data_IF_127928902400
#
_entry.id   IF_127928902400
#
_cell.length_a   1.000
_cell.length_b   1.000
_cell.length_c   1.000
_cell.angle_alpha   90.00
_cell.angle_beta   90.00
_cell.angle_gamma   90.00
#
_symmetry.space_group_name_H-M   'P 1'
#
loop_
_entity.id
_entity.type
_entity.pdbx_description
1 polymer ?
#
# COMPACT_ATOMS: atom_id res chain seq x y z
N UNK A 1 -10.89 -12.68 -8.11
CA UNK A 1 -10.38 -12.98 -9.20
C UNK A 1 -9.18 -11.47 -9.52
N UNK A 2 -7.83 -11.62 -9.53
CA UNK A 2 -7.10 -10.78 -9.91
C UNK A 2 -7.46 -9.98 -10.80
N UNK A 3 -7.28 -8.47 -10.01
CA UNK A 3 -7.38 -7.24 -11.16
C UNK A 3 -6.54 -7.07 -12.29
N UNK A 4 -6.75 -6.95 -13.25
CA UNK A 4 -5.97 -6.57 -14.75
C UNK A 4 -5.37 -6.36 -14.50
N UNK A 5 -5.62 -4.73 -13.87
CA UNK A 5 -5.02 -3.54 -13.54
C UNK A 5 -3.59 -3.73 -13.03
N UNK A 6 -4.31 -4.61 -11.68
CA UNK A 6 -3.28 -5.10 -11.02
C UNK A 6 -1.89 -6.14 -11.37
N UNK A 7 -2.29 -6.30 -12.02
CA UNK A 7 -1.08 -7.77 -12.75
C UNK A 7 -0.26 -6.52 -13.71
N UNK A 8 -1.24 -5.94 -14.12
CA UNK A 8 0.13 -4.81 -15.08
C UNK A 8 0.56 -3.68 -14.45
N UNK A 9 0.12 -3.14 -13.28
CA UNK A 9 1.19 -2.12 -12.67
C UNK A 9 2.38 -2.93 -12.13
N UNK A 10 1.97 -4.22 -11.69
CA UNK A 10 2.91 -4.91 -10.94
C UNK A 10 4.49 -4.74 -12.10
N UNK A 11 3.86 -5.66 -13.53
CA UNK A 11 4.71 -5.51 -14.58
C UNK A 11 5.16 -4.58 -15.11
N UNK A 12 4.69 -3.10 -15.06
CA UNK A 12 5.31 -2.06 -15.71
C UNK A 12 6.46 -1.45 -14.55
N UNK A 13 6.15 -1.73 -13.73
CA UNK A 13 7.18 -1.66 -12.22
C UNK A 13 8.39 -2.47 -12.11
N UNK A 14 8.25 -3.55 -12.78
CA UNK A 14 9.35 -4.85 -13.37
C UNK A 14 10.18 -4.22 -14.09
N UNK A 15 9.14 -3.74 -15.16
CA UNK A 15 10.24 -3.42 -16.38
C UNK A 15 10.50 -2.18 -16.37
N UNK A 16 10.27 -1.30 -15.27
CA UNK A 16 11.41 0.07 -15.27
C UNK A 16 12.67 -0.42 -14.40
N UNK A 17 11.94 -1.33 -13.35
CA UNK A 17 13.61 -1.55 -12.57
C UNK A 17 14.45 -0.86 -11.98
N UNK A 18 13.01 0.41 -11.56
CA UNK A 18 13.75 1.38 -10.80
C UNK A 18 14.33 1.11 -9.63
N UNK A 19 15.50 1.63 -9.10
CA UNK A 19 16.56 1.70 -7.76
C UNK A 19 15.77 2.43 -6.35
N UNK A 20 15.43 3.66 -7.00
CA UNK A 20 14.27 4.64 -6.43
C UNK A 20 13.54 3.53 -5.27
N UNK A 21 13.73 4.37 -3.83
CA UNK A 21 13.02 3.88 -2.69
C UNK A 21 11.56 3.67 -3.01
N UNK A 22 10.35 4.35 -3.66
CA UNK A 22 8.92 4.65 -4.02
C UNK A 22 8.62 3.36 -4.62
N UNK A 23 8.96 3.41 -5.81
CA UNK A 23 8.81 2.50 -6.98
C UNK A 23 9.28 1.01 -6.21
N UNK A 24 10.61 0.36 -5.60
CA UNK A 24 10.85 -0.52 -5.15
C UNK A 24 9.78 -1.17 -3.97
N UNK A 25 9.27 -0.19 -2.84
CA UNK A 25 8.48 -0.38 -2.14
C UNK A 25 6.97 -0.39 -2.30
N UNK A 26 6.48 0.00 -3.34
CA UNK A 26 5.30 0.06 -3.79
C UNK A 26 5.00 -1.62 -4.69
N UNK A 27 6.34 -1.48 -5.72
CA UNK A 27 6.68 -3.13 -6.57
C UNK A 27 5.99 -4.36 -4.58
N UNK A 28 6.77 -4.33 -3.99
CA UNK A 28 6.97 -5.06 -2.84
C UNK A 28 5.34 -5.20 -2.28
N UNK A 29 4.45 -3.76 -2.09
CA UNK A 29 3.00 -4.01 -1.57
C UNK A 29 2.45 -4.81 -2.63
N UNK A 30 3.13 -4.30 -3.87
CA UNK A 30 2.11 -4.93 -4.72
C UNK A 30 2.17 -6.48 -4.61
N UNK A 31 3.11 -6.65 -5.10
CA UNK A 31 3.19 -8.35 -5.13
C UNK A 31 3.07 -8.88 -3.52
N UNK A 32 3.05 -8.50 -2.80
CA UNK A 32 2.53 -8.84 -1.75
C UNK A 32 0.90 -8.69 -1.47
N UNK A 33 0.15 -8.35 -2.16
CA UNK A 33 -1.29 -8.02 -2.00
C UNK A 33 -1.56 -9.42 -3.05
N UNK A 34 -0.93 -9.37 -4.18
CA UNK A 34 -1.38 -10.72 -5.11
C UNK A 34 -1.04 -12.00 -4.58
N UNK A 35 0.02 -12.36 -3.60
CA UNK A 35 0.34 -13.59 -3.33
C UNK A 35 -0.31 -13.82 -2.17
N UNK A 36 -0.48 -12.68 -0.85
CA UNK A 36 -1.12 -13.05 0.18
C UNK A 36 -0.19 -12.61 1.31
N UNK A 37 -0.52 -12.71 2.33
CA UNK A 37 -0.17 -12.88 3.37
C UNK A 37 -0.58 -13.33 4.72
N UNK A 38 -0.11 -13.01 6.05
CA UNK A 38 -1.03 -13.51 7.28
C UNK A 38 -2.34 -12.54 7.56
N UNK A 39 -2.67 -11.51 6.43
CA UNK A 39 -3.86 -11.01 6.96
C UNK A 39 -4.63 -11.10 5.69
N UNK A 40 -5.90 -10.61 5.11
CA UNK A 40 -7.00 -10.98 4.65
C UNK A 40 -6.24 -10.12 2.86
N UNK A 41 -4.95 -9.52 2.75
CA UNK A 41 -4.39 -8.89 1.72
C UNK A 41 -5.02 -9.44 0.36
N UNK A 42 -5.00 -10.82 -0.09
CA UNK A 42 -5.56 -11.41 -0.87
C UNK A 42 -7.36 -11.36 -1.16
N UNK A 43 -7.82 -10.32 -0.26
CA UNK A 43 -9.06 -9.94 -0.99
C UNK A 43 -8.91 -8.56 -1.42
N UNK A 44 -8.14 -7.89 -1.07
CA UNK A 44 -8.13 -6.63 -1.53
C UNK A 44 -8.14 -6.41 -3.37
N UNK A 45 -8.78 -5.62 -4.15
CA UNK A 45 -8.69 -4.79 -5.09
C UNK A 45 -8.22 -3.87 -5.51
N UNK A 46 -6.65 -3.91 -5.93
CA UNK A 46 -6.10 -2.79 -6.55
C UNK A 46 -6.81 -2.13 -7.45
N UNK A 47 -6.81 -0.80 -7.78
CA UNK A 47 -7.36 0.15 -8.97
C UNK A 47 -6.65 0.79 -9.42
N UNK A 48 -5.60 1.65 -8.77
CA UNK A 48 -4.76 2.41 -9.40
C UNK A 48 -3.58 1.98 -8.67
N UNK A 49 -2.05 2.54 -9.38
CA UNK A 49 -0.68 3.07 -8.08
C UNK A 49 0.03 3.24 -8.74
N UNK A 50 0.55 4.29 -7.75
CA UNK A 50 2.11 5.01 -8.55
C UNK A 50 3.19 5.33 -7.23
N UNK A 51 4.31 5.56 -7.99
CA UNK A 51 5.42 6.26 -6.76
C UNK A 51 6.01 7.75 -7.13
N UNK A 52 6.53 7.58 -6.06
CA UNK A 52 8.02 9.19 -6.46
C UNK A 52 8.95 8.92 -5.94
N UNK A 53 10.26 9.15 -5.95
CA UNK A 53 11.63 8.91 -5.35
C UNK A 53 11.15 8.18 -4.04
N UNK A 54 10.58 8.80 -3.22
CA UNK A 54 10.48 8.73 -1.48
C UNK A 54 9.34 8.36 -1.20
N UNK A 55 7.95 7.79 -2.03
CA UNK A 55 6.67 7.84 -1.78
C UNK A 55 6.19 7.02 -2.69
N UNK A 56 4.47 6.19 -2.19
CA UNK A 56 3.63 5.22 -3.10
C UNK A 56 2.29 5.85 -2.82
N UNK A 57 1.68 5.68 -3.37
CA UNK A 57 0.06 5.81 -3.48
C UNK A 57 -0.48 4.28 -3.85
N UNK A 58 -1.93 3.64 -3.15
CA UNK A 58 -2.49 2.70 -4.01
C UNK A 58 -3.96 3.14 -3.90
N UNK A 59 -4.81 2.99 -4.70
CA UNK A 59 -6.20 2.87 -4.59
C UNK A 59 -6.68 1.60 -4.53
N UNK A 60 -7.47 1.11 -3.58
CA UNK A 60 -7.94 -0.17 -2.82
C UNK A 60 -9.11 -0.51 -2.87
N UNK A 61 -10.07 -0.71 -3.13
CA UNK A 61 -11.41 -1.67 -2.43
C UNK A 61 -10.96 -3.28 -1.81
N UNK A 62 -11.40 -2.37 0.08
CA UNK A 62 -11.34 -3.23 1.22
C UNK A 62 -12.46 -4.24 1.00
N UNK A 63 -12.58 -5.62 1.03
CA UNK A 63 -13.68 -6.64 1.29
C UNK A 63 -14.69 -5.86 2.69
N UNK A 64 -14.48 -5.00 3.41
CA UNK A 64 -14.67 -4.37 5.00
C UNK A 64 -15.16 -2.83 5.04
N UNK A 65 -15.28 -2.26 3.71
CA UNK A 65 -14.97 -0.70 3.93
C UNK A 65 -15.25 -0.20 1.97
N UNK A 66 -15.49 1.16 2.13
CA UNK A 66 -15.44 1.79 0.76
C UNK A 66 -14.14 1.87 0.16
N UNK A 67 -14.46 2.01 -1.29
CA UNK A 67 -12.86 2.67 -2.09
C UNK A 67 -12.25 3.87 -1.27
N UNK A 68 -11.06 3.54 -1.26
CA UNK A 68 -9.73 4.73 -0.50
C UNK A 68 -8.40 4.22 -1.10
N UNK A 69 -8.08 5.83 -1.06
CA UNK A 69 -6.46 5.89 -1.42
C UNK A 69 -5.76 5.61 0.00
N UNK A 70 -4.62 5.25 -0.17
CA UNK A 70 -2.85 5.45 0.92
C UNK A 70 -2.17 5.81 0.42
N UNK A 71 -1.81 6.84 1.17
CA UNK A 71 -0.27 7.43 0.97
C UNK A 71 0.85 6.90 1.99
N UNK A 72 2.13 6.48 1.42
CA UNK A 72 2.86 6.15 2.39
C UNK A 72 4.48 7.01 1.76
N UNK A 73 4.86 7.47 2.81
CA UNK A 73 6.20 8.14 2.39
C UNK A 73 7.25 7.14 3.20
N UNK A 74 8.68 7.09 3.32
CA UNK A 74 9.78 6.18 3.73
C UNK A 74 10.21 7.00 5.11
N UNK A 75 9.57 7.92 5.82
CA UNK A 75 9.09 8.32 7.14
C UNK A 75 7.98 8.19 7.92
N UNK A 76 6.66 7.19 6.77
CA UNK A 76 5.83 7.13 7.74
C UNK A 76 6.70 5.75 8.69
N UNK A 77 6.03 5.99 10.08
CA UNK A 77 6.16 4.94 10.71
C UNK A 77 4.68 4.16 10.68
N UNK A 78 5.36 2.71 10.30
CA UNK A 78 4.11 2.01 10.21
C UNK A 78 3.38 1.83 11.68
N UNK A 79 2.02 2.41 11.95
CA UNK A 79 1.62 2.38 13.46
C UNK A 79 1.49 0.84 13.98
N UNK A 80 2.53 0.28 14.63
CA UNK A 80 2.58 -0.67 15.70
C UNK A 80 3.23 -2.43 15.27
N UNK A 81 3.44 -2.69 14.14
CA UNK A 81 4.40 -3.87 13.76
C UNK A 81 5.19 -3.52 13.31
N UNK A 82 6.87 -3.86 13.41
CA UNK A 82 8.23 -4.37 12.83
C UNK A 82 7.93 -5.55 12.37
N UNK A 83 7.45 -6.34 11.74
CA UNK A 83 6.74 -7.71 12.05
C UNK A 83 7.97 -8.25 10.56
N UNK A 84 8.20 -7.17 9.66
CA UNK A 84 9.44 -7.56 8.53
C UNK A 84 10.72 -6.78 8.85
N UNK A 85 10.67 -5.72 9.28
CA UNK A 85 12.34 -4.86 9.48
C UNK A 85 13.17 -5.92 10.24
N UNK A 86 14.26 -6.23 9.74
CA UNK A 86 14.85 -7.33 10.47
C UNK A 86 16.41 -6.42 10.72
N UNK A 87 16.27 -5.25 10.29
CA UNK A 87 17.56 -4.03 10.40
C UNK A 87 17.10 -2.78 11.71
N UNK A 88 18.06 -1.77 11.58
CA UNK A 88 17.46 -0.73 12.79
C UNK A 88 16.22 0.54 11.37
N UNK A 89 16.43 -0.06 10.27
CA UNK A 89 15.50 0.45 9.31
C UNK A 89 15.28 -0.31 8.35
N UNK A 90 13.64 -0.02 8.11
CA UNK A 90 13.39 -1.48 6.75
C UNK A 90 13.33 -0.59 5.82
N UNK A 91 13.59 -1.95 4.75
CA UNK A 91 14.49 -1.70 3.61
C UNK A 91 13.09 -1.42 2.71
N UNK A 92 13.14 -0.46 1.32
CA UNK A 92 11.83 -0.63 0.48
C UNK A 92 10.89 -1.94 0.46
N UNK A 93 11.61 -2.68 0.16
CA UNK A 93 10.45 -3.95 0.15
C UNK A 93 9.81 -4.80 1.85
N UNK A 94 10.73 -4.60 2.78
CA UNK A 94 10.45 -4.72 4.10
C UNK A 94 8.56 -4.04 4.65
N UNK A 95 9.22 -2.60 3.92
CA UNK A 95 8.17 -1.57 4.08
C UNK A 95 6.98 -1.67 3.14
N UNK A 96 6.67 -2.08 2.09
CA UNK A 96 5.86 -2.47 0.82
C UNK A 96 4.75 -3.74 1.69
N UNK A 97 5.84 -4.48 2.15
CA UNK A 97 5.04 -5.78 2.58
C UNK A 97 4.14 -5.82 3.96
N UNK A 98 5.18 -4.91 4.95
CA UNK A 98 4.37 -4.09 5.87
C UNK A 98 2.80 -3.09 5.65
N UNK A 99 3.05 -2.24 4.61
CA UNK A 99 1.73 -1.71 4.19
C UNK A 99 1.15 -2.73 3.68
N UNK A 100 1.17 -3.22 3.05
CA UNK A 100 0.03 -4.54 2.22
C UNK A 100 -0.62 -5.12 3.13
N UNK A 101 0.19 -5.75 4.33
CA UNK A 101 -0.46 -6.57 5.50
C UNK A 101 -1.60 -5.65 6.43
N UNK A 102 -0.86 -5.01 6.76
CA UNK A 102 -1.53 -3.97 8.17
C UNK A 102 -1.85 -2.99 7.81
N UNK A 103 -1.56 -2.25 6.74
CA UNK A 103 -2.13 -1.05 6.23
C UNK A 103 -3.65 -1.31 5.15
N UNK A 104 -3.58 -2.10 4.15
CA UNK A 104 -3.96 -2.39 3.38
C UNK A 104 -4.81 -3.62 3.32
N UNK A 105 -4.42 -4.27 4.12
CA UNK A 105 -4.66 -6.23 4.69
C UNK A 105 -5.59 -6.04 5.50
N UNK A 106 -5.64 -4.92 6.25
CA UNK A 106 -6.71 -5.03 7.76
C UNK A 106 -7.93 -4.47 7.66
N UNK A 107 -9.18 -4.27 8.44
CA UNK A 107 -10.37 -3.24 7.89
C UNK A 107 -9.63 -2.12 8.71
N UNK A 108 -10.18 -0.93 7.86
CA UNK A 108 -9.57 0.47 7.65
C UNK A 108 -9.72 0.85 9.38
N UNK A 109 -10.78 0.25 9.75
CA UNK A 109 -11.16 0.70 11.47
C UNK A 109 -11.38 2.16 11.58
N UNK A 110 -10.73 2.51 12.78
CA UNK A 110 -10.65 4.29 13.20
C UNK A 110 -10.65 4.77 11.95
N UNK A 111 -9.99 4.82 10.84
CA UNK A 111 -9.36 5.54 9.58
C UNK A 111 -10.73 5.57 8.88
N UNK A 112 -11.66 4.97 9.34
CA UNK A 112 -12.80 5.39 7.97
C UNK A 112 -13.55 6.49 8.62
N UNK A 113 -13.40 7.44 10.05
CA UNK A 113 -14.10 8.29 10.37
C UNK A 113 -13.22 9.74 10.18
N UNK A 114 -12.02 9.21 9.47
CA UNK A 114 -10.74 10.29 9.47
C UNK A 114 -10.24 10.50 8.16
N UNK A 115 -11.47 10.01 6.98
CA UNK A 115 -10.04 9.87 5.62
C UNK A 115 -10.55 11.56 5.16
N UNK A 116 -9.17 11.93 4.72
CA UNK A 116 -9.55 13.34 3.70
C UNK A 116 -9.78 13.35 2.18
N UNK A 117 -11.22 13.55 2.16
CA UNK A 117 -11.85 13.06 0.68
C UNK A 117 -11.21 14.44 -0.02
N UNK A 118 -11.23 13.68 -1.32
CA UNK A 118 -10.33 14.42 -2.43
C UNK A 118 -12.07 15.24 -3.21
N UNK A 119 -11.21 16.06 -4.48
CA UNK A 119 -12.24 16.60 -5.15
C UNK A 119 -13.44 15.76 -6.06
N UNK A 120 -12.84 14.30 -6.15
CA UNK A 120 -13.78 13.33 -6.77
C UNK A 120 -14.21 12.53 -5.87
N UNK A 121 -14.28 12.81 -4.72
CA UNK A 121 -14.92 12.10 -3.59
C UNK A 121 -14.40 11.01 -2.88
N UNK A 122 -13.02 10.50 -3.43
CA UNK A 122 -12.26 9.45 -2.51
C UNK A 122 -11.39 9.51 -1.53
N UNK A 123 -11.92 8.76 -0.55
CA UNK A 123 -11.07 9.05 0.85
C UNK A 123 -9.92 8.79 0.89
N UNK A 124 -8.70 9.81 1.15
CA UNK A 124 -7.40 9.33 1.34
C UNK A 124 -7.21 9.30 2.94
N UNK A 125 -6.43 8.17 3.22
CA UNK A 125 -5.58 8.41 4.83
C UNK A 125 -3.90 8.08 4.38
N UNK A 126 -3.36 8.20 5.67
CA UNK A 126 -2.25 7.38 5.87
C UNK A 126 -0.94 8.85 5.89
N UNK A 127 -1.33 10.08 5.56
CA UNK A 127 -0.57 11.37 5.75
C UNK A 127 -1.19 11.78 6.55
N UNK A 128 -2.47 11.71 6.95
CA UNK A 128 -2.88 12.32 8.30
C UNK A 128 -2.45 11.44 9.54
N UNK A 129 -1.50 12.36 10.27
CA UNK A 129 -0.87 11.93 11.41
C UNK A 129 -1.98 11.77 12.48
N UNK A 130 -2.01 10.26 13.10
CA UNK A 130 -2.77 9.78 14.15
C UNK A 130 -1.99 10.57 15.92
#
# INVERSE_FOLDING_TARGET
>A
MESERHAALIAELEAAGSEEWGPRALLACLQKLRDGGPTEAALVVVHDAWSTSDEFRVVYDSPWGPRVGIIRDRWTTIDRTDAYTTGDEATPEEFGHEVADYNIGEPLGRYVDILDIDADGLGWWGHIAL
#
